data_IF_068329797392
#
_entry.id   IF_068329797392
#
_cell.length_a   1.000
_cell.length_b   1.000
_cell.length_c   1.000
_cell.angle_alpha   90.00
_cell.angle_beta   90.00
_cell.angle_gamma   90.00
#
_symmetry.space_group_name_H-M   'P 1'
#
loop_
_entity.id
_entity.type
_entity.pdbx_description
1 polymer ?
#
# COMPACT_ATOMS: atom_id res chain seq x y z
N UNK A 1 5.78 3.99 -26.90
CA UNK A 1 5.52 3.03 -25.94
C UNK A 1 4.94 4.01 -24.81
N UNK A 2 5.59 4.39 -24.11
CA UNK A 2 5.17 5.43 -22.97
C UNK A 2 3.86 5.84 -22.64
N UNK A 3 3.31 6.56 -23.83
CA UNK A 3 2.47 7.52 -24.14
C UNK A 3 0.80 7.02 -24.38
N UNK A 4 1.68 5.03 -25.13
CA UNK A 4 0.28 4.26 -25.13
C UNK A 4 -0.44 3.91 -23.92
N UNK A 5 0.77 3.36 -23.28
CA UNK A 5 0.84 2.83 -21.99
C UNK A 5 -0.09 3.80 -20.94
N UNK A 6 0.35 4.87 -20.25
CA UNK A 6 -0.34 5.89 -20.10
C UNK A 6 -1.93 6.29 -20.37
N UNK A 7 -1.91 6.11 -21.66
CA UNK A 7 -3.64 6.66 -21.83
C UNK A 7 -4.08 5.29 -21.68
N UNK A 8 -3.96 3.44 -21.79
CA UNK A 8 -4.73 2.28 -21.35
C UNK A 8 -4.51 2.31 -20.03
N UNK A 9 -3.82 2.33 -19.05
CA UNK A 9 -3.11 1.86 -17.85
C UNK A 9 -2.76 2.61 -16.84
N UNK A 10 -3.73 3.98 -16.49
CA UNK A 10 -3.49 5.14 -16.06
C UNK A 10 -3.23 4.38 -14.33
N UNK A 11 -3.74 3.55 -14.38
CA UNK A 11 -3.87 2.86 -12.80
C UNK A 11 -2.82 1.13 -12.85
N UNK A 12 -2.60 1.24 -11.57
CA UNK A 12 -2.32 -0.47 -10.88
C UNK A 12 -2.82 -0.69 -9.75
N UNK A 13 -3.01 -2.23 -9.60
CA UNK A 13 -3.13 -2.55 -8.36
C UNK A 13 -2.31 -2.75 -7.35
N UNK A 14 -2.28 -2.07 -6.26
CA UNK A 14 -1.62 -2.09 -5.23
C UNK A 14 -1.61 -3.11 -3.90
N UNK A 15 -2.71 -3.58 -3.64
CA UNK A 15 -3.18 -4.39 -2.81
C UNK A 15 -4.81 -5.07 -3.42
N UNK A 16 -4.76 -6.61 -3.09
CA UNK A 16 -5.53 -7.08 -3.45
C UNK A 16 -5.72 -8.44 -2.29
N UNK A 17 -6.80 -9.20 -2.17
CA UNK A 17 -7.03 -10.78 -1.32
C UNK A 17 -5.77 -11.77 -1.29
N UNK A 18 -5.02 -11.77 -2.64
CA UNK A 18 -4.14 -12.72 -3.10
C UNK A 18 -2.69 -11.52 -2.68
N UNK A 19 -2.68 -10.70 -1.22
CA UNK A 19 -1.45 -9.94 -1.33
C UNK A 19 -0.99 -8.98 -2.04
N UNK A 20 0.11 -7.77 -1.49
CA UNK A 20 0.13 -6.75 -1.85
C UNK A 20 1.39 -6.85 -2.59
N UNK A 21 1.39 -5.63 -3.33
CA UNK A 21 2.33 -5.34 -3.92
C UNK A 21 3.27 -3.84 -4.28
N UNK A 22 3.00 -3.17 -2.49
CA UNK A 22 3.56 -1.96 -2.77
C UNK A 22 5.35 -2.44 -2.51
N UNK A 23 5.72 -2.59 -1.62
CA UNK A 23 7.55 -3.23 -1.69
C UNK A 23 7.34 -4.89 -0.54
N UNK A 24 8.56 -5.11 -0.94
CA UNK A 24 9.10 -6.28 -0.15
C UNK A 24 10.32 -6.29 0.78
N UNK A 25 10.89 -6.30 1.87
CA UNK A 25 11.73 -6.45 2.97
C UNK A 25 12.92 -6.51 2.01
N UNK A 26 12.72 -7.87 0.93
CA UNK A 26 14.16 -7.56 0.02
C UNK A 26 14.69 -6.34 -1.03
N UNK A 27 13.94 -5.35 -1.11
CA UNK A 27 13.49 -4.49 -2.04
C UNK A 27 14.14 -2.76 -1.13
N UNK A 28 13.12 -2.91 0.11
CA UNK A 28 13.14 -2.07 1.09
C UNK A 28 13.44 -2.59 1.94
N UNK A 29 14.90 -2.98 2.62
CA UNK A 29 15.17 -3.51 3.83
C UNK A 29 15.04 -2.82 4.95
N UNK A 30 15.37 -1.02 5.05
CA UNK A 30 15.37 0.11 5.91
C UNK A 30 13.21 0.63 6.14
N UNK A 31 12.48 0.10 5.45
CA UNK A 31 10.86 0.18 5.52
C UNK A 31 10.50 -1.26 6.23
N UNK A 32 10.34 -0.88 7.40
CA UNK A 32 9.78 -1.55 8.52
C UNK A 32 8.54 -2.16 8.44
N UNK A 33 7.77 -1.87 7.43
CA UNK A 33 6.04 -2.16 6.53
C UNK A 33 5.99 -2.99 6.03
N UNK A 34 6.84 -3.48 5.11
CA UNK A 34 7.56 -3.97 3.95
C UNK A 34 7.31 -5.21 3.86
N UNK A 35 6.98 -6.09 4.25
CA UNK A 35 6.04 -7.40 5.18
C UNK A 35 4.56 -7.91 4.73
N UNK A 36 3.90 -6.74 4.42
CA UNK A 36 2.54 -6.79 4.78
C UNK A 36 1.60 -7.66 3.41
N UNK A 37 0.75 -8.35 4.47
CA UNK A 37 0.47 -9.61 3.40
C UNK A 37 1.34 -10.06 2.23
N UNK A 38 2.25 -10.46 2.34
CA UNK A 38 3.10 -11.07 0.62
C UNK A 38 2.48 -12.60 0.55
N UNK A 39 2.22 -12.73 -0.44
CA UNK A 39 2.23 -13.79 -1.07
C UNK A 39 3.66 -14.42 -2.39
N UNK A 40 3.83 -15.23 -1.61
CA UNK A 40 5.73 -15.83 -1.73
C UNK A 40 5.20 -16.51 -2.41
N UNK A 41 4.38 -17.75 -3.26
CA UNK A 41 4.62 -18.80 -3.88
C UNK A 41 3.49 -17.84 -5.26
N UNK A 42 4.28 -18.55 -6.62
CA UNK A 42 3.31 -18.39 -7.66
C UNK A 42 2.29 -18.64 -8.09
N UNK A 43 1.31 -18.65 -8.51
CA UNK A 43 -0.30 -18.87 -8.57
C UNK A 43 0.11 -19.80 -9.66
N UNK A 44 -0.70 -20.93 -9.61
CA UNK A 44 -0.05 -22.31 -10.71
C UNK A 44 1.23 -22.67 -10.79
N UNK A 45 1.84 -22.35 -10.13
CA UNK A 45 3.15 -22.82 -10.59
C UNK A 45 2.79 -24.70 -10.14
N UNK A 46 3.48 -25.43 -10.76
CA UNK A 46 3.68 -27.02 -10.54
C UNK A 46 4.97 -27.81 -10.44
N UNK A 47 5.94 -27.64 -9.18
CA UNK A 47 5.26 -27.62 -8.40
C UNK A 47 5.32 -25.94 -7.81
N UNK A 48 5.08 -25.66 -6.65
CA UNK A 48 4.81 -24.40 -6.17
C UNK A 48 6.25 -23.89 -6.03
N UNK A 49 6.27 -22.85 -6.92
CA UNK A 49 7.83 -21.95 -7.00
C UNK A 49 7.87 -20.81 -6.21
N UNK A 50 8.57 -20.46 -5.45
CA UNK A 50 8.65 -19.00 -4.96
C UNK A 50 8.46 -18.02 -5.96
N UNK A 51 8.03 -16.63 -5.79
CA UNK A 51 7.91 -15.36 -6.24
C UNK A 51 9.12 -14.96 -6.82
N UNK A 52 9.61 -14.72 -7.78
CA UNK A 52 11.08 -13.11 -7.47
C UNK A 52 10.26 -11.83 -7.12
N UNK A 53 10.98 -11.24 -5.72
CA UNK A 53 10.64 -9.97 -5.38
C UNK A 53 10.70 -8.89 -7.07
N UNK A 54 12.44 -8.96 -7.42
CA UNK A 54 12.75 -7.95 -8.50
C UNK A 54 11.49 -7.97 -9.68
N UNK A 55 11.16 -6.87 -10.68
CA UNK A 55 10.13 -6.45 -11.09
C UNK A 55 8.34 -6.96 -10.90
N UNK A 56 8.12 -7.39 -9.45
CA UNK A 56 7.24 -7.73 -9.17
C UNK A 56 6.37 -6.31 -8.58
N UNK A 57 6.71 -5.48 -7.58
CA UNK A 57 6.20 -4.31 -7.12
C UNK A 57 6.18 -3.33 -7.87
N UNK A 58 5.44 -2.29 -6.63
CA UNK A 58 5.07 -1.05 -7.44
C UNK A 58 6.13 -0.13 -7.24
N UNK A 59 6.47 0.16 -5.97
CA UNK A 59 7.78 0.69 -5.34
C UNK A 59 9.07 0.78 -6.42
N UNK A 60 9.58 -0.41 -6.80
CA UNK A 60 10.39 -0.81 -7.61
C UNK A 60 10.26 -0.17 -8.78
N UNK A 61 9.05 -0.26 -9.01
CA UNK A 61 8.64 0.02 -10.95
C UNK A 61 8.78 1.52 -10.81
N UNK A 62 8.39 2.23 -9.72
CA UNK A 62 8.93 4.02 -9.69
C UNK A 62 9.78 4.59 -9.52
N UNK A 63 10.78 3.26 -8.95
CA UNK A 63 12.47 3.42 -8.88
C UNK A 63 13.26 3.56 -10.36
N UNK A 64 12.48 2.17 -11.00
CA UNK A 64 12.83 1.96 -12.34
C UNK A 64 12.09 2.64 -13.10
N UNK A 65 11.20 3.35 -12.80
CA UNK A 65 10.67 4.62 -13.86
C UNK A 65 11.27 6.03 -14.00
N UNK A 66 11.80 6.04 -12.95
CA UNK A 66 13.17 7.45 -12.55
C UNK A 66 14.49 7.00 -12.97
N UNK A 67 14.89 5.93 -12.91
CA UNK A 67 16.27 5.47 -14.04
C UNK A 67 15.87 5.43 -15.32
N UNK A 68 14.91 4.89 -16.23
CA UNK A 68 14.99 4.92 -17.29
C UNK A 68 14.40 6.69 -17.41
N UNK A 69 14.19 7.45 -16.82
CA UNK A 69 13.82 8.70 -17.28
C UNK A 69 15.27 9.53 -16.95
N UNK A 70 16.20 9.25 -16.23
CA UNK A 70 17.22 9.86 -16.00
C UNK A 70 18.44 9.18 -17.61
N UNK A 71 17.94 7.75 -17.62
CA UNK A 71 18.61 7.50 -18.74
C UNK A 71 17.93 7.90 -20.45
N UNK A 72 17.58 8.83 -20.01
CA UNK A 72 16.31 9.09 -21.36
C UNK A 72 15.35 8.27 -22.48
N UNK A 73 15.24 7.12 -21.46
CA UNK A 73 14.01 6.16 -22.25
C UNK A 73 12.47 6.47 -21.93
N UNK A 74 12.55 7.61 -21.12
CA UNK A 74 11.40 7.89 -20.37
C UNK A 74 10.81 6.86 -19.64
N UNK A 75 9.39 7.94 -18.82
CA UNK A 75 9.16 6.49 -17.79
C UNK A 75 7.41 6.03 -17.73
N UNK A 76 7.80 4.89 -17.72
CA UNK A 76 6.16 4.42 -18.37
C UNK A 76 5.66 4.06 -17.04
N UNK A 77 6.04 4.13 -15.81
CA UNK A 77 6.00 3.82 -14.83
C UNK A 77 4.96 4.59 -13.69
N UNK A 78 4.19 6.17 -14.27
CA UNK A 78 3.92 7.24 -13.82
C UNK A 78 2.06 6.58 -13.51
N UNK A 79 1.73 6.21 -13.18
CA UNK A 79 0.05 5.66 -12.71
C UNK A 79 -0.09 5.58 -11.28
N UNK A 80 -0.79 5.71 -11.34
CA UNK A 80 -1.92 5.77 -9.63
C UNK A 80 -2.19 4.60 -9.36
N UNK A 81 -2.55 4.94 -7.93
CA UNK A 81 -2.52 3.56 -7.25
C UNK A 81 -4.37 2.91 -7.04
N UNK A 82 -4.69 2.07 -7.02
CA UNK A 82 -5.68 1.10 -6.79
C UNK A 82 -5.91 0.05 -5.79
N UNK A 83 -6.61 -0.04 -5.09
CA UNK A 83 -6.68 -2.07 -4.50
C UNK A 83 -7.90 -2.85 -5.46
N UNK A 84 -8.21 -4.09 -5.68
CA UNK A 84 -9.03 -4.53 -5.62
C UNK A 84 -9.34 -6.01 -4.61
N UNK A 85 -10.77 -6.21 -4.88
CA UNK A 85 -11.02 -7.11 -3.75
C UNK A 85 -11.11 -8.73 -4.21
N UNK A 86 -11.11 -8.76 -5.87
CA UNK A 86 -11.10 -9.72 -6.91
C UNK A 86 -11.42 -11.31 -5.76
N UNK A 87 -12.45 -11.30 -5.35
CA UNK A 87 -13.47 -11.88 -4.93
C UNK A 87 -14.18 -12.23 -5.53
N UNK A 88 -14.46 -13.68 -5.94
CA UNK A 88 -14.73 -14.29 -6.62
C UNK A 88 -16.81 -15.26 -6.10
N UNK A 89 -16.93 -14.14 -4.92
CA UNK A 89 -18.35 -14.94 -4.53
C UNK A 89 -18.81 -13.41 -4.81
N UNK A 90 -20.57 -13.54 -4.38
CA UNK A 90 -21.38 -12.65 -5.00
C UNK A 90 -21.37 -11.43 -4.11
N UNK A 91 -21.15 -11.27 -2.80
CA UNK A 91 -20.33 -10.36 -2.00
C UNK A 91 -18.96 -10.51 -1.56
N UNK A 92 -18.33 -9.09 -1.83
CA UNK A 92 -16.61 -9.33 -0.93
C UNK A 92 -16.84 -9.08 0.51
N UNK A 93 -16.02 -10.07 0.92
CA UNK A 93 -14.99 -9.92 2.55
C UNK A 93 -14.23 -9.42 2.67
N UNK A 94 -14.29 -8.36 3.19
CA UNK A 94 -13.08 -7.03 3.46
C UNK A 94 -13.34 -6.66 4.56
N UNK A 95 -13.29 -7.47 5.52
CA UNK A 95 -13.69 -6.92 7.08
C UNK A 95 -13.08 -8.11 7.69
N UNK A 96 -11.88 -8.10 8.71
CA UNK A 96 -11.30 -9.08 8.89
C UNK A 96 -12.19 -10.13 10.55
N UNK A 97 -12.53 -9.38 10.86
CA UNK A 97 -13.28 -9.48 11.99
C UNK A 97 -14.93 -10.81 11.52
N UNK A 98 -14.78 -10.46 10.04
CA UNK A 98 -16.35 -11.11 8.94
C UNK A 98 -15.82 -11.94 7.82
N UNK A 99 -14.34 -12.22 8.00
CA UNK A 99 -13.83 -12.59 6.54
C UNK A 99 -14.46 -14.44 6.31
N UNK A 100 -15.20 -14.50 5.13
CA UNK A 100 -16.18 -15.95 4.87
C UNK A 100 -15.20 -16.27 3.67
N UNK A 101 -15.03 -15.93 2.44
CA UNK A 101 -14.73 -16.37 1.50
C UNK A 101 -14.48 -15.71 0.43
N UNK A 102 -13.31 -16.18 -0.36
CA UNK A 102 -12.95 -15.24 -1.58
C UNK A 102 -13.35 -16.16 -2.80
N UNK A 103 -13.59 -17.29 -2.90
CA UNK A 103 -13.34 -18.23 -3.99
C UNK A 103 -14.48 -19.41 -3.59
N UNK A 104 -15.82 -18.99 -3.11
CA UNK A 104 -16.32 -20.00 -2.06
C UNK A 104 -16.51 -21.14 -1.36
N UNK A 105 -16.91 -22.45 -2.01
CA UNK A 105 -16.68 -23.50 -1.16
C UNK A 105 -15.66 -24.35 -0.59
N UNK A 106 -13.83 -23.53 -1.70
CA UNK A 106 -13.35 -23.83 -1.58
C UNK A 106 -12.21 -23.32 -0.11
N UNK A 107 -12.62 -22.12 0.30
CA UNK A 107 -12.62 -21.55 1.34
C UNK A 107 -13.05 -21.00 2.32
N UNK A 108 -14.34 -21.04 2.30
CA UNK A 108 -16.11 -20.97 3.00
C UNK A 108 -15.72 -21.18 4.03
N UNK A 109 -15.16 -22.00 5.01
CA UNK A 109 -15.35 -22.64 5.95
C UNK A 109 -13.77 -22.44 6.63
N UNK A 110 -13.27 -22.02 7.82
CA UNK A 110 -12.43 -21.95 8.92
C UNK A 110 -11.73 -23.00 8.52
N UNK A 111 -11.90 -24.60 8.66
CA UNK A 111 -10.81 -25.49 8.60
C UNK A 111 -10.21 -25.36 7.07
N UNK A 112 -10.94 -25.12 5.92
CA UNK A 112 -10.43 -25.47 4.89
C UNK A 112 -9.60 -24.04 4.48
N UNK A 113 -9.78 -22.86 4.83
CA UNK A 113 -8.88 -21.75 5.12
C UNK A 113 -7.82 -22.05 5.55
N UNK A 114 -7.20 -23.04 6.46
CA UNK A 114 -6.65 -23.85 7.26
C UNK A 114 -6.21 -22.76 8.99
N UNK A 115 -7.37 -22.16 9.20
CA UNK A 115 -6.98 -21.33 10.71
C UNK A 115 -7.69 -22.48 11.56
N UNK A 116 -8.78 -23.22 11.38
CA UNK A 116 -8.52 -24.58 12.43
C UNK A 116 -8.40 -26.19 12.21
N UNK A 117 -8.30 -27.04 12.74
CA UNK A 117 -8.32 -27.69 12.44
C UNK A 117 -9.41 -28.88 11.73
N UNK A 118 -8.64 -29.56 10.44
CA UNK A 118 -9.73 -30.44 9.29
C UNK A 118 -10.35 -31.43 10.40
N UNK A 119 -11.62 -31.42 9.89
CA UNK A 119 -12.76 -32.42 10.14
C UNK A 119 -12.53 -33.76 8.84
N UNK A 120 -13.00 -34.93 9.02
CA UNK A 120 -13.26 -35.95 8.06
C UNK A 120 -13.58 -35.05 6.70
N UNK A 121 -15.08 -34.78 7.13
CA UNK A 121 -15.86 -33.98 5.12
C UNK A 121 -14.64 -32.80 5.11
N UNK A 122 -14.08 -32.80 5.65
CA UNK A 122 -13.21 -31.44 4.99
C UNK A 122 -11.85 -31.79 4.38
N UNK A 123 -11.49 -33.19 4.92
CA UNK A 123 -10.40 -34.10 4.48
C UNK A 123 -10.85 -34.17 3.07
N UNK A 124 -12.05 -35.20 2.74
CA UNK A 124 -12.33 -35.83 1.67
C UNK A 124 -12.59 -34.27 0.70
N UNK A 125 -13.28 -33.42 0.52
CA UNK A 125 -13.58 -32.68 0.09
C UNK A 125 -12.08 -31.49 -0.44
N UNK A 126 -10.74 -31.58 0.10
CA UNK A 126 -9.44 -31.10 0.00
C UNK A 126 -9.01 -32.48 -0.37
N UNK A 127 -8.97 -33.32 -0.63
CA UNK A 127 -9.02 -34.08 -1.70
C UNK A 127 -9.36 -34.71 -3.25
N UNK A 128 -10.50 -34.27 -3.31
CA UNK A 128 -11.14 -34.50 -3.99
C UNK A 128 -10.86 -33.00 -4.84
N UNK A 129 -11.02 -31.75 -4.42
CA UNK A 129 -10.48 -30.64 -4.84
C UNK A 129 -9.20 -31.06 -5.80
N UNK A 130 -8.38 -31.32 -4.88
CA UNK A 130 -7.03 -31.22 -5.64
C UNK A 130 -6.63 -32.18 -6.77
N UNK A 131 -7.25 -32.81 -6.08
CA UNK A 131 -7.67 -34.12 -7.45
C UNK A 131 -8.30 -33.40 -8.58
N UNK A 132 -8.85 -33.02 -8.60
CA UNK A 132 -9.58 -32.63 -9.90
C UNK A 132 -8.95 -31.37 -10.65
N UNK A 133 -8.09 -30.37 -9.94
CA UNK A 133 -7.83 -29.40 -9.86
C UNK A 133 -6.16 -29.86 -10.75
N UNK A 134 -5.60 -31.51 -10.59
CA UNK A 134 -4.22 -31.55 -10.36
C UNK A 134 -3.18 -31.00 -9.84
N UNK A 135 -3.64 -30.30 -8.46
CA UNK A 135 -2.76 -29.92 -7.41
C UNK A 135 -2.23 -30.81 -6.11
N UNK A 136 -1.63 -30.66 -5.79
CA UNK A 136 -1.04 -31.60 -4.99
C UNK A 136 -1.87 -31.65 -3.53
N UNK A 137 -2.43 -32.87 -2.85
CA UNK A 137 -2.88 -32.58 -1.22
C UNK A 137 -1.30 -31.87 -0.15
N UNK A 138 -2.20 -30.51 0.39
CA UNK A 138 -0.61 -29.87 1.45
C UNK A 138 -1.91 -29.98 2.52
N UNK A 139 -1.32 -30.86 3.65
CA UNK A 139 -1.46 -30.78 4.86
C UNK A 139 -0.48 -30.54 5.72
N UNK A 140 -0.97 -30.17 6.96
CA UNK A 140 0.19 -29.81 8.03
C UNK A 140 -0.20 -30.33 9.58
N UNK A 141 0.58 -30.83 10.11
CA UNK A 141 0.01 -31.86 11.82
C UNK A 141 0.67 -30.68 12.43
N UNK A 142 -0.29 -30.01 13.24
CA UNK A 142 0.35 -29.26 14.49
C UNK A 142 -0.57 -29.61 15.44
N UNK A 143 -0.10 -28.62 17.05
CA UNK A 143 -0.60 -28.80 17.96
C UNK A 143 -2.14 -29.44 18.28
N UNK A 144 -2.77 -28.43 17.63
CA UNK A 144 -4.08 -28.76 17.95
C UNK A 144 -4.94 -29.86 16.76
N UNK A 145 -4.19 -30.29 15.76
CA UNK A 145 -4.32 -31.31 15.01
C UNK A 145 -3.77 -31.18 13.72
N UNK A 146 -4.58 -31.64 12.52
CA UNK A 146 -4.24 -31.10 11.07
C UNK A 146 -4.98 -30.63 10.63
N UNK A 147 -4.30 -29.90 9.64
CA UNK A 147 -4.75 -28.44 8.90
C UNK A 147 -4.62 -28.52 7.58
N UNK A 148 -5.38 -27.94 6.77
CA UNK A 148 -5.26 -27.57 5.76
C UNK A 148 -4.07 -26.63 5.02
N UNK A 149 -3.04 -26.94 4.63
CA UNK A 149 -1.73 -26.22 4.40
C UNK A 149 -1.80 -25.27 2.71
N UNK A 150 -2.75 -24.76 2.50
CA UNK A 150 -3.07 -23.92 1.34
C UNK A 150 -2.78 -22.48 1.38
N UNK A 151 -2.43 -22.20 -0.10
CA UNK A 151 -2.22 -20.89 -0.74
C UNK A 151 -3.18 -19.82 0.14
N UNK A 152 -4.26 -20.52 0.68
CA UNK A 152 -5.30 -19.64 1.05
C UNK A 152 -5.11 -18.65 2.43
N UNK A 153 -4.14 -19.42 3.07
CA UNK A 153 -3.87 -18.81 4.20
C UNK A 153 -3.44 -17.53 4.24
N UNK A 154 -2.29 -16.87 3.41
CA UNK A 154 -1.81 -16.06 2.93
C UNK A 154 -2.70 -15.64 2.26
N UNK A 155 -3.81 -15.17 1.94
CA UNK A 155 -4.87 -14.36 1.59
C UNK A 155 -5.02 -13.59 2.76
N UNK A 156 -5.43 -12.61 2.08
CA UNK A 156 -5.75 -10.88 3.60
C UNK A 156 -7.39 -10.51 2.95
N UNK A 157 -8.22 -10.59 3.71
CA UNK A 157 -9.99 -9.19 3.94
C UNK A 157 -9.39 -8.08 2.92
N UNK A 158 -9.12 -8.05 1.71
CA UNK A 158 -8.34 -7.25 0.66
C UNK A 158 -9.23 -7.00 -0.42
N UNK A 159 -9.48 -5.82 -0.97
CA UNK A 159 -8.76 -4.68 -1.02
C UNK A 159 -10.02 -3.82 -1.80
N UNK A 160 -10.07 -2.10 -1.82
CA UNK A 160 -10.82 -1.41 -1.95
C UNK A 160 -9.72 -0.80 -3.09
N UNK A 161 -10.50 -0.72 -4.19
CA UNK A 161 -10.54 1.32 -5.30
C UNK A 161 -11.11 2.23 -4.73
N UNK A 162 -10.44 2.98 -4.36
CA UNK A 162 -11.12 4.67 -4.01
C UNK A 162 -10.74 5.34 -5.38
N UNK A 163 -11.50 6.48 -5.67
CA UNK A 163 -11.19 7.42 -6.70
C UNK A 163 -12.29 9.09 -5.94
N UNK A 164 -11.39 10.13 -6.17
CA UNK A 164 -12.13 11.26 -5.91
C UNK A 164 -12.72 11.75 -6.90
N UNK A 165 -14.05 11.63 -7.46
CA UNK A 165 -14.95 11.98 -8.46
C UNK A 165 -15.64 12.77 -7.89
N UNK A 166 -16.02 14.26 -8.62
CA UNK A 166 -16.75 14.93 -8.30
C UNK A 166 -18.31 14.79 -8.35
N UNK A 167 -18.82 13.59 -8.88
CA UNK A 167 -20.00 12.93 -9.10
C UNK A 167 -19.82 11.62 -9.01
N UNK A 168 -21.34 10.96 -8.36
CA UNK A 168 -21.22 9.39 -8.59
C UNK A 168 -22.07 8.88 -10.10
N UNK A 169 -21.04 9.43 -11.10
CA UNK A 169 -21.46 8.84 -12.86
C UNK A 169 -20.30 8.46 -13.65
N UNK A 170 -20.21 7.35 -14.10
CA UNK A 170 -19.74 6.29 -14.72
C UNK A 170 -18.39 7.56 -15.34
N UNK A 171 -18.82 8.61 -16.44
CA UNK A 171 -17.89 9.59 -16.12
C UNK A 171 -17.01 10.32 -15.85
N UNK A 172 -17.76 10.66 -14.49
CA UNK A 172 -16.93 11.30 -13.37
C UNK A 172 -15.82 10.43 -12.70
N UNK A 173 -16.22 9.66 -12.56
CA UNK A 173 -15.04 8.52 -12.10
C UNK A 173 -14.33 7.77 -13.03
N UNK A 174 -14.19 7.54 -14.22
CA UNK A 174 -13.69 7.48 -15.24
C UNK A 174 -12.35 8.29 -15.46
N UNK A 175 -12.81 9.68 -15.61
CA UNK A 175 -11.76 10.87 -15.51
C UNK A 175 -11.27 10.86 -14.28
N UNK A 176 -11.54 10.63 -12.60
CA UNK A 176 -10.97 10.60 -11.75
C UNK A 176 -9.53 9.69 -11.99
N UNK A 177 -10.34 8.16 -12.29
CA UNK A 177 -9.23 6.99 -12.78
C UNK A 177 -8.19 7.74 -13.71
N UNK A 178 -8.33 8.25 -14.59
CA UNK A 178 -7.41 9.00 -15.50
C UNK A 178 -6.71 9.93 -15.32
N UNK A 179 -6.96 10.93 -14.39
CA UNK A 179 -6.17 11.94 -13.60
C UNK A 179 -4.92 11.77 -12.36
N UNK A 180 -5.55 10.12 -11.95
CA UNK A 180 -5.27 8.90 -11.32
C UNK A 180 -5.29 9.99 -9.72
N UNK A 181 -6.17 10.80 -9.89
CA UNK A 181 -6.70 10.93 -8.31
C UNK A 181 -7.53 9.63 -6.72
N UNK A 182 -6.86 8.96 -6.90
CA UNK A 182 -7.11 7.51 -6.63
C UNK A 182 -6.36 7.05 -5.47
N UNK A 183 -6.38 6.19 -4.87
CA UNK A 183 -5.95 5.40 -3.75
C UNK A 183 -6.27 3.97 -3.18
N UNK A 184 -5.70 3.46 -2.76
CA UNK A 184 -6.23 1.58 -2.16
C UNK A 184 -6.41 1.38 -1.03
N UNK A 185 -6.78 0.76 -0.66
CA UNK A 185 -7.17 0.10 1.18
C UNK A 185 -7.12 -0.85 1.36
N UNK A 186 -6.48 -1.39 2.18
CA UNK A 186 -6.37 -3.01 2.26
C UNK A 186 -7.69 -3.77 3.04
N UNK A 187 -9.04 -3.22 3.02
CA UNK A 187 -10.36 -3.22 3.30
C UNK A 187 -11.04 -2.48 4.32
N UNK A 188 -10.48 -2.27 5.18
CA UNK A 188 -11.11 -1.05 5.63
C UNK A 188 -11.36 0.31 4.83
N UNK A 189 -12.55 1.12 5.34
CA UNK A 189 -12.83 2.25 4.21
C UNK A 189 -11.92 4.02 4.71
N UNK A 190 -10.68 3.50 5.16
CA UNK A 190 -9.73 4.82 5.36
C UNK A 190 -10.08 5.66 4.06
N UNK A 191 -10.07 7.04 4.18
CA UNK A 191 -10.49 8.25 3.66
C UNK A 191 -8.96 9.02 3.30
N UNK A 192 -8.48 9.12 1.98
CA UNK A 192 -6.69 9.44 2.36
C UNK A 192 -7.18 10.68 1.44
N UNK A 193 -6.68 12.10 1.50
CA UNK A 193 -6.14 12.84 0.41
C UNK A 193 -4.83 13.74 0.95
N UNK A 194 -4.48 13.71 -0.61
CA UNK A 194 -2.97 14.23 -0.86
C UNK A 194 -2.82 15.45 -1.99
N UNK A 195 -2.03 16.55 -1.70
CA UNK A 195 -1.54 17.53 -2.26
C UNK A 195 -0.35 17.80 -2.33
N UNK A 196 0.45 18.20 -3.34
CA UNK A 196 1.44 18.82 -3.38
C UNK A 196 1.26 20.19 -3.66
N UNK A 197 2.54 21.45 -3.09
CA UNK A 197 2.10 22.89 -3.71
C UNK A 197 3.09 23.68 -2.86
N UNK A 198 3.05 24.63 -3.12
CA UNK A 198 4.50 25.31 -2.74
C UNK A 198 3.86 26.59 -1.66
N UNK A 199 2.42 26.60 -1.40
CA UNK A 199 1.83 27.73 -0.46
C UNK A 199 0.76 26.93 0.32
N UNK A 200 1.13 25.80 0.96
CA UNK A 200 -0.41 24.62 1.42
C UNK A 200 -0.09 25.77 2.47
N UNK A 201 0.98 25.88 3.81
CA UNK A 201 0.81 26.23 4.86
C UNK A 201 0.43 27.52 5.09
N UNK A 202 -0.54 28.25 4.11
CA UNK A 202 -1.30 29.49 4.09
C UNK A 202 -2.63 28.82 4.01
N UNK A 203 -3.11 27.40 4.55
CA UNK A 203 -4.15 27.24 4.67
C UNK A 203 -4.73 26.36 6.39
N UNK A 204 -5.68 27.34 6.62
CA UNK A 204 -5.69 26.15 7.82
C UNK A 204 -6.53 24.89 7.88
N UNK A 205 -5.89 23.95 8.54
CA UNK A 205 -6.12 23.39 8.43
C UNK A 205 -7.61 22.71 9.57
N UNK A 206 -8.10 23.34 9.95
CA UNK A 206 -9.13 23.21 10.81
C UNK A 206 -10.12 24.07 9.89
N UNK A 207 -10.51 24.44 9.03
CA UNK A 207 -11.01 25.19 8.40
C UNK A 207 -12.40 24.44 7.25
N UNK A 208 -13.19 24.39 7.17
CA UNK A 208 -14.66 23.95 5.96
C UNK A 208 -13.99 23.80 4.74
N UNK A 209 -13.40 25.24 4.40
CA UNK A 209 -12.76 25.39 2.71
C UNK A 209 -11.68 24.63 2.42
N UNK A 210 -10.69 23.94 4.07
CA UNK A 210 -9.45 23.23 3.65
C UNK A 210 -9.38 22.50 2.35
N UNK A 211 -10.31 21.48 2.14
CA UNK A 211 -10.15 20.77 0.97
C UNK A 211 -10.20 21.94 -0.57
N UNK A 212 -11.52 22.76 -0.39
CA UNK A 212 -11.28 24.35 -2.04
C UNK A 212 -10.10 24.77 -1.73
N UNK A 213 -9.40 25.29 -1.21
CA UNK A 213 -8.52 25.97 -0.48
C UNK A 213 -7.35 25.18 -1.32
N UNK A 214 -6.89 24.00 -1.10
CA UNK A 214 -5.83 22.96 -1.72
C UNK A 214 -5.98 22.68 -3.28
N UNK A 215 -7.40 22.20 -3.40
CA UNK A 215 -7.33 22.37 -4.85
C UNK A 215 -6.96 23.36 -5.96
N UNK A 216 -7.49 24.84 -5.02
CA UNK A 216 -6.41 26.07 -5.56
C UNK A 216 -5.28 26.23 -5.93
N UNK A 217 -4.64 25.78 -4.18
CA UNK A 217 -3.49 26.42 -4.06
C UNK A 217 -2.43 25.00 -4.52
N UNK A 218 -2.67 24.17 -5.11
CA UNK A 218 -1.98 22.75 -5.11
C UNK A 218 -2.62 21.97 -6.25
N UNK A 219 -1.53 20.96 -6.70
CA UNK A 219 -1.81 19.38 -7.19
C UNK A 219 -2.53 18.27 -6.08
N UNK A 220 -2.86 17.87 -7.05
CA UNK A 220 -3.41 16.38 -6.42
C UNK A 220 -2.84 14.90 -5.88
N UNK A 221 -2.93 14.21 -5.48
CA UNK A 221 -2.45 12.60 -6.09
C UNK A 221 -2.18 12.38 -7.34
N UNK A 222 -1.54 11.53 -7.88
CA UNK A 222 -1.73 11.33 -9.65
C UNK A 222 -1.00 12.24 -10.34
N UNK A 223 -0.97 13.74 -9.94
CA UNK A 223 -0.35 14.93 -10.25
C UNK A 223 1.06 15.12 -10.82
N UNK A 224 1.69 15.87 -11.50
CA UNK A 224 3.20 16.22 -11.52
C UNK A 224 3.30 17.71 -11.27
N UNK A 225 3.76 17.53 -10.15
CA UNK A 225 4.38 18.78 -9.45
C UNK A 225 5.63 19.63 -10.02
N UNK A 226 5.43 20.43 -10.56
CA UNK A 226 6.36 21.67 -11.53
C UNK A 226 7.16 22.19 -10.39
N UNK A 227 8.51 22.34 -10.83
CA UNK A 227 9.37 22.93 -9.99
C UNK A 227 8.93 25.01 -10.13
N UNK A 228 9.25 25.37 -8.80
CA UNK A 228 8.57 26.42 -8.67
C UNK A 228 10.21 27.17 -7.87
N UNK A 229 11.15 27.52 -8.25
CA UNK A 229 12.05 28.48 -8.11
C UNK A 229 13.16 27.48 -6.96
N UNK A 230 13.33 28.16 -6.50
CA UNK A 230 13.95 27.42 -4.77
C UNK A 230 12.98 26.98 -3.97
N UNK A 231 11.72 27.15 -3.84
CA UNK A 231 11.20 26.74 -2.76
C UNK A 231 11.00 25.41 -2.79
N UNK A 232 11.16 24.53 -1.06
CA UNK A 232 10.60 23.35 -0.96
C UNK A 232 9.02 23.09 -1.17
N UNK A 233 8.85 21.68 -2.02
CA UNK A 233 7.31 21.68 -1.81
C UNK A 233 6.54 21.02 -0.63
N UNK A 234 5.65 21.79 -0.34
CA UNK A 234 4.75 22.00 0.51
C UNK A 234 3.27 20.38 0.45
N UNK A 235 3.45 19.10 1.43
CA UNK A 235 2.88 18.46 1.12
C UNK A 235 1.52 18.60 2.21
N UNK A 236 0.41 18.59 1.57
CA UNK A 236 -0.87 18.33 2.93
C UNK A 236 -1.65 16.77 2.50
N UNK A 237 -1.38 16.50 3.53
CA UNK A 237 -1.77 14.89 3.95
C UNK A 237 -3.37 15.27 4.79
N UNK A 238 -4.18 14.54 4.32
CA UNK A 238 -5.82 14.74 5.13
C UNK A 238 -5.92 12.65 5.29
N UNK A 239 -5.86 12.18 6.57
CA UNK A 239 -6.46 10.94 6.21
C UNK A 239 -7.56 11.14 7.62
N UNK A 240 -8.55 10.40 7.23
CA UNK A 240 -9.97 10.01 8.27
C UNK A 240 -10.24 8.25 8.10
N UNK A 241 -9.99 7.40 9.22
CA UNK A 241 -10.64 6.27 10.07
C UNK A 241 -11.72 5.74 9.00
N UNK A 242 -12.03 4.64 8.95
CA UNK A 242 -13.14 3.92 8.82
C UNK A 242 -14.13 3.79 10.09
N UNK A 243 -15.46 4.65 9.59
CA UNK A 243 -16.12 4.11 11.00
C UNK A 243 -16.23 2.57 11.84
N UNK A 244 -16.08 2.30 10.88
CA UNK A 244 -16.00 0.30 11.51
C UNK A 244 -14.50 -0.16 11.74
N UNK A 245 -13.39 0.59 11.40
CA UNK A 245 -12.45 0.20 11.26
C UNK A 245 -11.34 0.70 12.78
N UNK A 246 -10.26 0.45 13.04
CA UNK A 246 -9.51 1.14 14.08
C UNK A 246 -9.17 2.24 13.98
N UNK A 247 -8.94 2.96 14.95
CA UNK A 247 -8.23 4.24 15.01
C UNK A 247 -7.29 4.40 14.09
N UNK A 248 -6.76 5.85 13.32
CA UNK A 248 -5.52 5.58 13.24
C UNK A 248 -4.07 5.73 14.15
N UNK A 249 -3.20 5.18 13.71
CA UNK A 249 -1.96 5.40 14.07
C UNK A 249 -0.38 6.29 14.19
N UNK A 250 -0.37 6.29 11.60
CA UNK A 250 0.32 7.35 11.62
C UNK A 250 -0.12 7.91 10.30
N UNK A 251 0.56 8.75 9.60
CA UNK A 251 0.25 8.93 7.98
C UNK A 251 2.06 8.86 8.22
N UNK A 252 2.69 8.32 7.03
CA UNK A 252 3.76 7.66 6.33
C UNK A 252 3.74 9.27 4.58
N UNK A 253 5.03 9.46 4.62
CA UNK A 253 5.28 10.04 2.90
C UNK A 253 6.45 8.76 2.93
N UNK A 254 6.03 8.04 1.81
CA UNK A 254 7.07 7.23 0.84
C UNK A 254 7.69 8.27 -0.28
N UNK A 255 8.93 8.45 0.15
CA UNK A 255 9.77 9.24 -0.94
C UNK A 255 11.11 8.26 -1.74
N UNK A 256 10.77 9.12 -3.10
CA UNK A 256 11.54 8.18 -3.90
C UNK A 256 12.20 8.81 -5.12
N UNK A 257 13.53 8.75 -5.32
CA UNK A 257 14.27 9.97 -5.97
C UNK A 257 15.42 9.39 -6.96
N UNK A 258 15.75 9.57 -7.90
CA UNK A 258 17.06 9.97 -8.60
C UNK A 258 18.16 10.70 -8.21
N UNK A 259 19.43 10.22 -7.22
CA UNK A 259 20.86 10.79 -6.97
C UNK A 259 21.39 11.37 -7.99
N UNK A 260 21.11 12.67 -8.85
CA UNK A 260 21.77 13.59 -9.89
C UNK A 260 23.30 12.88 -10.07
N UNK A 261 23.61 12.90 -8.54
CA UNK A 261 25.18 12.83 -8.77
C UNK A 261 25.85 11.61 -9.38
N UNK A 262 25.24 10.28 -8.41
CA UNK A 262 25.15 8.76 -8.86
C UNK A 262 24.22 8.10 -10.07
N UNK A 263 23.51 8.69 -10.52
CA UNK A 263 22.51 7.99 -11.52
C UNK A 263 21.34 7.07 -10.66
N UNK A 264 22.17 6.77 -9.20
CA UNK A 264 21.18 5.43 -8.62
C UNK A 264 19.77 6.06 -7.83
N UNK A 265 18.48 5.43 -8.23
CA UNK A 265 17.76 5.70 -7.44
C UNK A 265 17.90 5.27 -5.50
N UNK A 266 17.13 6.27 -5.23
CA UNK A 266 17.13 5.87 -3.61
C UNK A 266 15.93 6.05 -3.62
N UNK A 267 15.14 5.81 -1.91
CA UNK A 267 14.15 5.73 -1.67
C UNK A 267 13.93 6.05 0.09
N UNK A 268 13.14 6.49 0.82
CA UNK A 268 13.30 6.69 2.10
C UNK A 268 11.50 6.42 2.46
N UNK A 269 11.47 6.39 4.14
CA UNK A 269 10.07 6.28 4.41
C UNK A 269 10.15 7.77 5.56
N UNK A 270 8.95 8.55 5.63
CA UNK A 270 9.15 9.91 6.67
C UNK A 270 7.40 9.38 7.35
N UNK A 271 7.70 9.25 8.51
CA UNK A 271 6.69 9.42 9.29
C UNK A 271 6.40 11.11 9.42
N UNK A 272 5.03 11.49 9.25
CA UNK A 272 4.95 12.95 9.22
C UNK A 272 3.66 13.42 10.15
N UNK A 273 2.85 12.21 10.56
CA UNK A 273 1.85 12.38 11.49
C UNK A 273 1.61 11.78 12.00
N UNK A 274 1.44 11.50 13.76
CA UNK A 274 1.43 10.59 14.63
C UNK A 274 -0.15 10.71 15.30
N UNK A 275 -0.45 9.68 15.69
CA UNK A 275 -1.63 9.91 16.61
C UNK A 275 -1.27 10.27 18.06
N UNK A 276 -2.30 10.63 19.20
CA UNK A 276 -1.91 10.51 20.58
C UNK A 276 -1.12 11.91 20.97
N UNK A 277 -1.14 12.43 19.87
CA UNK A 277 -0.12 14.22 20.29
C UNK A 277 1.28 13.55 20.37
N UNK A 278 1.89 12.49 19.67
CA UNK A 278 3.27 12.26 19.46
C UNK A 278 3.13 12.84 18.45
N UNK A 279 5.12 12.94 18.03
CA UNK A 279 5.69 13.81 17.17
C UNK A 279 6.62 13.06 16.37
N UNK A 280 7.16 12.84 15.55
CA UNK A 280 7.87 12.26 14.81
C UNK A 280 9.13 12.67 14.98
N UNK A 281 10.13 11.32 15.40
CA UNK A 281 11.79 11.78 16.07
C UNK A 281 12.35 12.51 15.07
N UNK A 282 12.98 13.72 15.47
CA UNK A 282 13.41 14.72 14.30
C UNK A 282 15.05 13.77 13.34
N UNK A 283 15.75 12.52 14.06
CA UNK A 283 16.59 11.76 13.16
C UNK A 283 16.34 10.65 12.80
N UNK A 284 15.30 9.79 13.48
CA UNK A 284 14.85 8.60 12.80
C UNK A 284 13.51 8.99 11.72
N UNK A 285 13.51 9.87 11.84
CA UNK A 285 11.51 10.52 11.16
C UNK A 285 10.75 9.05 11.29
N UNK A 286 10.80 8.92 12.37
CA UNK A 286 9.55 7.63 13.00
C UNK A 286 8.64 8.27 14.22
N UNK A 287 7.39 7.80 14.28
CA UNK A 287 6.79 8.10 15.48
C UNK A 287 6.85 6.96 16.19
N UNK A 288 7.12 7.37 17.92
CA UNK A 288 6.87 6.13 18.78
C UNK A 288 6.10 5.43 18.76
N UNK A 289 6.26 4.44 19.28
CA UNK A 289 4.76 3.16 19.91
C UNK A 289 3.76 3.61 20.48
N UNK A 290 2.71 4.05 19.84
CA UNK A 290 1.40 5.00 20.29
C UNK A 290 0.96 3.62 21.89
N UNK A 291 1.41 2.95 21.67
CA UNK A 291 0.85 1.73 22.73
C UNK A 291 -0.76 0.94 22.90
N UNK A 292 -0.83 1.04 21.08
CA UNK A 292 -1.96 0.29 20.87
C UNK A 292 -1.65 -0.97 21.00
N UNK A 293 -2.33 -2.05 21.64
CA UNK A 293 -2.25 -3.70 21.42
C UNK A 293 -3.61 -4.21 21.47
N UNK A 294 -3.95 -5.39 20.87
CA UNK A 294 -4.82 -6.79 20.57
C UNK A 294 -4.53 -7.65 21.42
N UNK A 295 -5.89 -7.70 22.39
CA UNK A 295 -5.94 -8.73 23.14
C UNK A 295 -6.24 -10.45 22.49
N UNK A 296 -5.10 -11.17 21.74
CA UNK A 296 -5.34 -11.86 21.41
C UNK A 296 -6.31 -13.75 21.68
N UNK A 297 -7.14 -13.60 22.82
CA UNK A 297 -7.91 -13.93 23.38
C UNK A 297 -9.29 -13.86 23.34
N UNK A 298 -9.53 -12.66 22.76
CA UNK A 298 -10.70 -11.86 22.39
C UNK A 298 -10.93 -10.67 21.05
N UNK A 299 -9.82 -10.50 20.74
CA UNK A 299 -9.81 -9.52 20.26
C UNK A 299 -9.89 -8.40 20.09
N UNK A 300 -10.22 -8.21 21.38
CA UNK A 300 -10.21 -6.48 21.77
C UNK A 300 -8.91 -5.47 21.74
N UNK A 301 -9.31 -4.29 20.96
CA UNK A 301 -8.17 -3.68 21.05
C UNK A 301 -8.40 -2.37 21.78
N UNK A 302 -6.73 -2.05 22.11
CA UNK A 302 -6.74 -0.68 23.24
C UNK A 302 -7.81 0.40 22.99
N UNK A 303 -8.10 0.52 24.09
CA UNK A 303 -9.52 2.00 23.62
C UNK A 303 -8.70 3.05 24.02
N UNK A 304 -9.30 3.68 23.48
CA UNK A 304 -8.37 5.64 23.59
C UNK A 304 -7.14 5.81 23.25
N UNK A 305 -6.44 4.73 22.34
CA UNK A 305 -5.52 5.00 21.42
C UNK A 305 -5.57 5.09 19.86
N UNK A 306 -5.05 6.18 19.82
CA UNK A 306 -5.22 6.69 17.90
C UNK A 306 -6.08 7.57 17.99
N UNK A 307 -5.89 8.04 16.40
CA UNK A 307 -6.53 9.59 16.22
C UNK A 307 -7.78 8.99 15.35
N UNK A 308 -9.21 9.72 14.99
CA UNK A 308 -10.38 9.41 14.32
C UNK A 308 -9.95 10.56 12.87
N UNK A 309 -9.07 11.03 12.56
CA UNK A 309 -8.49 12.15 11.65
C UNK A 309 -6.98 12.44 12.19
N UNK A 310 -6.40 12.52 11.18
CA UNK A 310 -5.33 13.34 11.09
C UNK A 310 -4.64 13.56 10.13
N UNK A 311 -4.26 15.32 9.96
CA UNK A 311 -3.91 16.41 9.28
C UNK A 311 -2.47 17.10 9.69
N UNK A 312 -1.95 17.21 8.62
CA UNK A 312 -0.53 17.38 8.35
C UNK A 312 -0.60 18.24 7.12
N UNK A 313 0.54 19.23 7.33
CA UNK A 313 1.21 19.73 5.95
C UNK A 313 2.81 19.28 6.10
N UNK A 314 3.42 18.48 5.58
CA UNK A 314 5.12 18.27 5.75
C UNK A 314 6.11 19.05 4.42
N UNK A 315 6.74 19.25 4.92
CA UNK A 315 8.23 19.42 3.82
C UNK A 315 8.89 18.72 4.39
N UNK A 316 9.90 18.15 2.77
CA UNK A 316 10.67 17.50 2.49
C UNK A 316 12.07 18.36 3.65
N UNK A 317 12.39 17.56 4.66
CA UNK A 317 14.06 17.83 4.92
C UNK A 317 15.13 17.79 4.59
N UNK A 318 15.03 16.71 3.37
CA UNK A 318 16.20 16.13 2.37
C UNK A 318 16.04 16.33 0.97
N UNK A 319 14.88 17.55 0.79
CA UNK A 319 14.52 17.82 -0.85
C UNK A 319 16.00 18.86 -1.19
N UNK A 320 15.59 17.93 -2.31
CA UNK A 320 16.86 18.31 -3.72
C UNK A 320 16.29 19.11 -4.62
N UNK A 321 16.47 20.12 -4.90
CA UNK A 321 15.92 21.30 -6.05
C UNK A 321 16.05 20.70 -7.76
N UNK A 322 16.96 19.91 -8.29
CA UNK A 322 17.33 19.39 -8.97
C UNK A 322 16.90 17.88 -9.12
N UNK A 323 16.99 17.11 -8.26
CA UNK A 323 16.69 15.70 -7.47
C UNK A 323 15.23 15.01 -8.36
N UNK A 324 15.41 14.58 -9.21
CA UNK A 324 13.76 14.52 -10.10
C UNK A 324 12.95 13.37 -8.91
N UNK A 325 12.13 13.78 -8.17
CA UNK A 325 11.18 12.41 -7.02
C UNK A 325 10.27 12.28 -7.28
N UNK A 326 9.38 11.10 -6.26
CA UNK A 326 8.00 10.82 -6.54
C UNK A 326 7.78 10.88 -4.32
N UNK A 327 6.17 11.38 -4.33
CA UNK A 327 5.88 11.00 -3.20
C UNK A 327 4.77 10.29 -3.32
N UNK A 328 4.28 9.21 -2.38
CA UNK A 328 3.06 8.94 -2.09
C UNK A 328 2.62 8.53 -0.37
N UNK A 329 1.66 8.54 -0.38
CA UNK A 329 1.06 8.61 1.43
C UNK A 329 0.62 7.28 1.73
N UNK A 330 1.45 6.86 2.36
CA UNK A 330 0.80 5.36 3.29
C UNK A 330 0.20 5.79 4.92
N UNK A 331 -1.07 5.31 4.87
CA UNK A 331 -2.00 5.42 6.23
C UNK A 331 -2.14 4.06 6.89
N UNK A 332 -1.59 3.83 8.06
CA UNK A 332 -1.44 3.08 9.01
C UNK A 332 -2.71 3.11 10.43
N UNK A 333 -3.14 2.34 10.42
CA UNK A 333 -4.26 2.38 11.70
C UNK A 333 -3.57 1.35 12.75
N UNK A 334 -4.23 1.43 13.57
CA UNK A 334 -4.02 0.49 14.97
C UNK A 334 -4.16 -0.69 14.45
N UNK A 335 -3.25 -2.08 15.08
CA UNK A 335 -3.40 -3.22 14.79
C UNK A 335 -4.52 -3.93 15.34
N UNK A 336 -5.21 -4.61 14.45
CA UNK A 336 -6.48 -5.60 14.92
C UNK A 336 -5.92 -6.89 14.38
N UNK A 337 -6.98 -7.99 15.32
CA UNK A 337 -6.69 -9.06 14.60
C UNK A 337 -7.59 -9.67 13.35
N UNK A 338 -6.27 -10.65 12.54
CA UNK A 338 -6.54 -11.13 11.38
C UNK A 338 -7.13 -12.19 11.44
N UNK A 339 -7.71 -12.12 10.57
CA UNK A 339 -9.56 -13.38 10.37
C UNK A 339 -9.17 -14.58 10.22
N UNK A 340 -7.69 -15.33 10.38
CA UNK A 340 -7.07 -16.36 10.93
C UNK A 340 -7.45 -16.56 12.00
N UNK A 341 -7.43 -15.34 13.12
CA UNK A 341 -6.89 -15.29 14.60
C UNK A 341 -8.51 -15.36 14.79
N UNK A 342 -9.46 -14.08 14.47
CA UNK A 342 -11.13 -14.54 14.48
C UNK A 342 -11.30 -15.81 14.55
N UNK A 343 -11.38 -16.66 13.63
CA UNK A 343 -11.81 -17.63 13.11
C UNK A 343 -11.55 -18.96 13.86
N UNK A 344 -9.86 -19.11 14.29
CA UNK A 344 -9.44 -19.69 15.72
C UNK A 344 -10.35 -19.56 17.05
N UNK A 345 -10.29 -18.27 17.36
CA UNK A 345 -10.83 -17.97 18.89
C UNK A 345 -12.85 -18.15 18.23
N UNK A 346 -13.46 -18.24 17.72
CA UNK A 346 -14.58 -18.67 17.53
C UNK A 346 -15.30 -19.81 17.36
N UNK A 347 -14.36 -20.45 16.90
CA UNK A 347 -14.21 -22.16 16.71
C UNK A 347 -13.59 -22.82 18.28
N UNK A 348 -13.07 -21.87 19.35
CA UNK A 348 -12.45 -22.50 20.68
C UNK A 348 -11.15 -22.76 20.34
N UNK A 349 -10.25 -22.54 19.72
CA UNK A 349 -8.89 -22.99 19.16
C UNK A 349 -8.28 -21.85 19.51
N UNK A 350 -6.36 -21.82 19.56
CA UNK A 350 -5.58 -21.32 19.66
C UNK A 350 -5.16 -20.76 18.30
N UNK A 351 -4.84 -19.62 17.77
CA UNK A 351 -4.10 -18.73 17.00
C UNK A 351 -3.39 -19.55 15.80
N UNK A 352 -3.60 -20.32 14.75
CA UNK A 352 -2.88 -21.26 14.43
C UNK A 352 -1.13 -20.69 14.19
N UNK A 353 -0.66 -21.44 14.69
CA UNK A 353 1.52 -21.07 14.52
C UNK A 353 1.53 -20.75 13.23
N UNK A 354 2.23 -19.93 12.88
CA UNK A 354 3.20 -19.95 11.33
C UNK A 354 2.00 -18.98 11.14
N UNK A 355 0.88 -18.35 11.04
CA UNK A 355 0.12 -17.53 10.85
C UNK A 355 0.10 -16.06 11.35
N UNK A 356 0.02 -15.12 10.93
CA UNK A 356 0.00 -13.32 11.89
C UNK A 356 -1.01 -13.38 12.67
N UNK A 357 -0.86 -13.26 14.03
CA UNK A 357 -2.45 -13.30 14.89
C UNK A 357 -2.88 -11.75 14.69
N UNK A 358 -2.16 -10.59 14.40
CA UNK A 358 -2.84 -9.29 14.01
C UNK A 358 -2.45 -8.78 12.83
N UNK A 359 -2.89 -7.88 12.03
CA UNK A 359 -2.63 -7.05 11.15
C UNK A 359 -3.06 -5.63 11.59
N UNK A 360 -2.29 -4.48 10.68
CA UNK A 360 -2.28 -3.41 10.18
C UNK A 360 -2.53 -2.91 9.03
N UNK A 361 -4.01 -2.59 9.09
CA UNK A 361 -4.84 -1.89 7.85
C UNK A 361 -4.01 -0.73 7.47
N UNK A 362 -4.56 -0.41 6.04
CA UNK A 362 -3.67 0.53 5.49
C UNK A 362 -4.31 0.92 4.05
N UNK A 363 -3.45 2.35 4.27
CA UNK A 363 -4.50 2.38 2.92
C UNK A 363 -2.76 3.25 1.74
N UNK A 364 -3.00 3.61 0.28
CA UNK A 364 -2.07 4.58 -0.33
C UNK A 364 -2.35 4.87 -1.31
N UNK A 365 -1.84 6.12 -1.30
CA UNK A 365 -2.55 7.26 -2.61
C UNK A 365 -1.61 7.06 -3.90
N UNK A 366 -2.34 7.53 -4.86
CA UNK A 366 -1.42 7.71 -6.00
C UNK A 366 0.07 8.72 -5.55
N UNK A 367 0.93 8.56 -6.53
CA UNK A 367 2.42 9.25 -6.30
C UNK A 367 1.98 10.56 -6.72
N UNK A 368 2.39 11.88 -6.25
CA UNK A 368 2.92 13.06 -6.75
C UNK A 368 4.10 13.05 -7.28
N UNK A 369 4.71 13.49 -8.41
CA UNK A 369 5.81 13.46 -8.76
C UNK A 369 6.39 14.87 -8.79
N UNK A 370 7.41 15.52 -8.32
CA UNK A 370 8.06 16.22 -8.31
C UNK A 370 8.95 16.79 -9.97
N UNK A 371 8.80 17.42 -10.69
CA UNK A 371 9.31 18.13 -11.83
C UNK A 371 10.70 18.85 -12.07
N UNK A 372 11.96 18.98 -11.47
CA UNK A 372 12.91 19.54 -11.44
C UNK A 372 12.83 20.93 -12.64
N UNK A 373 13.48 21.44 -13.01
CA UNK A 373 13.73 22.85 -13.68
C UNK A 373 14.58 21.74 -14.94
N UNK A 374 14.25 21.23 -15.99
CA UNK A 374 15.43 21.53 -16.90
C UNK A 374 16.53 21.79 -16.95
N UNK A 375 17.53 21.22 -16.69
CA UNK A 375 19.36 21.44 -16.50
C UNK A 375 19.64 21.76 -18.00
N UNK A 376 20.73 22.60 -17.81
CA UNK A 376 21.15 23.45 -18.90
C UNK A 376 22.51 22.54 -19.09
N UNK A 377 22.42 21.25 -18.33
CA UNK A 377 24.13 20.58 -18.06
C UNK A 377 23.38 18.70 -18.64
N UNK A 378 23.91 18.59 -20.09
CA UNK A 378 23.31 17.71 -20.28
C UNK A 378 24.21 16.30 -19.36
N UNK A 379 23.55 15.09 -19.09
CA UNK A 379 24.17 14.43 -18.13
C UNK A 379 24.10 13.30 -18.85
N UNK A 380 24.85 12.46 -19.26
CA UNK A 380 25.34 11.09 -20.11
C UNK A 380 25.75 10.02 -19.24
N UNK A 381 24.44 9.46 -19.35
CA UNK A 381 24.94 8.45 -18.51
C UNK A 381 26.43 6.84 -18.92
N UNK A 382 26.98 6.93 -19.00
CA UNK A 382 27.91 6.08 -19.68
C UNK A 382 28.53 4.70 -18.50
N UNK A 383 27.32 4.14 -18.63
CA UNK A 383 27.34 2.96 -18.26
C UNK A 383 28.77 2.74 -17.25
N UNK A 384 28.26 3.41 -15.79
CA UNK A 384 29.16 3.32 -14.91
C UNK A 384 29.71 4.53 -14.64
N UNK A 385 30.20 5.90 -15.13
CA UNK A 385 30.82 7.01 -14.81
C UNK A 385 29.63 8.09 -15.39
N UNK A 386 29.40 9.09 -14.85
CA UNK A 386 28.85 10.36 -15.18
C UNK A 386 29.92 11.22 -15.58
N UNK A 387 29.44 11.65 -16.58
CA UNK A 387 30.26 12.79 -17.79
C UNK A 387 29.29 13.84 -17.90
N UNK A 388 29.80 14.80 -17.05
CA UNK A 388 29.13 16.33 -17.48
C UNK A 388 29.45 17.10 -18.73
N UNK A 389 28.60 17.86 -19.33
CA UNK A 389 29.25 18.61 -20.43
C UNK A 389 27.75 19.77 -20.74
N UNK A 390 28.73 20.80 -20.70
CA UNK A 390 27.81 21.96 -21.44
C UNK A 390 27.11 22.07 -22.70
N UNK A 391 26.10 22.41 -22.67
CA UNK A 391 25.13 22.70 -23.93
C UNK A 391 25.31 23.61 -24.29
N UNK A 392 26.36 24.35 -25.59
CA UNK A 392 26.81 25.48 -25.58
C UNK A 392 27.02 24.83 -27.68
#
# INVERSE_FOLDING_TARGET
>A
MQRKRMRNEPLVEITQVKGTSDTHPLLSPDDEWADFEIMDVRVGSRPPTYSKPSGSYVREAYLNGLTLEFTKQGNPYKFGLIGSSDTHVVAASLDESNFWSKVGLLDGDPENRGSVPLKEENVERLEEYMRAFNQPVSRVSLEQGEYANTGFTQWGASGLAAAWAEENTRESIFNAFRRKETFATTGTRIAVRFFGGYNLSSIDLNSESLVSEAYQKGVTMGSDLLHNENKIPEFLVWAQRDKNGAPLQRIQIIKGWIDNNSGRPKEKVFDVACSDGLEPDPITNRCPDNGARVNINDCSITSNVGSSELKTIWKDPEFKVDDKAFYYVRVLENPTCRWSTWDAIKSGFKPREGLHETIQERAWSSPIWYIPKQSEVEVIPLGGTIQLRNID
#
